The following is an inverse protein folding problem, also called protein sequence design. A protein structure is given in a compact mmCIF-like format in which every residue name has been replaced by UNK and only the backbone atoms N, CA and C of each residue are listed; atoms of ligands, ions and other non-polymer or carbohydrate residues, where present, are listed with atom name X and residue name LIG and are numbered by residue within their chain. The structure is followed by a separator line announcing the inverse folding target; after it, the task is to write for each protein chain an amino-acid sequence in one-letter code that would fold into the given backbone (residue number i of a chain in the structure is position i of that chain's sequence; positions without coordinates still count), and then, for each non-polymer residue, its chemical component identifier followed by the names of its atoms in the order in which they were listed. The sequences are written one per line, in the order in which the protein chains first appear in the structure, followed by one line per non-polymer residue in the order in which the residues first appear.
data_IF_354265801774
#
_entry.id   IF_354265801774
#
_cell.length_a   1.000
_cell.length_b   1.000
_cell.length_c   1.000
_cell.angle_alpha   90.00
_cell.angle_beta   90.00
_cell.angle_gamma   90.00
#
_symmetry.space_group_name_H-M   'P 1'
#
loop_
_entity.id
_entity.type
_entity.pdbx_description
1 polymer ?
#
# COMPACT_ATOMS: atom_id res chain seq x y z
N UNK A 1 -5.60 0.92 -11.10
CA UNK A 1 -4.60 2.05 -11.72
C UNK A 1 -5.21 2.95 -12.79
N UNK A 2 -5.94 1.71 -13.95
CA UNK A 2 -6.03 2.44 -15.70
C UNK A 2 -7.40 3.50 -14.92
N UNK A 3 -8.45 3.89 -14.35
CA UNK A 3 -9.09 4.68 -14.06
C UNK A 3 -8.98 5.65 -13.61
N UNK A 4 -8.22 5.87 -12.48
CA UNK A 4 -7.34 7.07 -11.81
C UNK A 4 -6.42 7.22 -12.66
N UNK A 5 -5.55 7.18 -13.43
CA UNK A 5 -4.73 7.48 -14.62
C UNK A 5 -5.50 8.47 -15.23
N UNK A 6 -6.29 7.70 -16.01
CA UNK A 6 -7.14 7.74 -17.37
C UNK A 6 -7.82 9.81 -16.55
N UNK A 7 -8.44 9.93 -15.69
CA UNK A 7 -9.12 10.85 -15.09
C UNK A 7 -8.27 11.52 -14.56
N UNK A 8 -6.86 11.42 -14.29
CA UNK A 8 -5.37 12.33 -13.86
C UNK A 8 -5.37 13.25 -15.52
N UNK A 9 -5.17 12.44 -16.09
CA UNK A 9 -4.20 12.77 -17.73
C UNK A 9 -5.72 13.59 -18.40
N UNK A 10 -7.18 13.53 -18.25
CA UNK A 10 -8.18 13.93 -19.03
C UNK A 10 -8.25 15.48 -17.80
N UNK A 11 -8.55 15.22 -16.78
CA UNK A 11 -8.79 16.53 -15.84
C UNK A 11 -7.79 17.65 -15.89
N UNK A 12 -6.53 17.03 -16.44
CA UNK A 12 -5.45 17.87 -16.03
C UNK A 12 -4.84 18.06 -15.05
N UNK A 13 -4.98 17.25 -14.32
CA UNK A 13 -4.90 17.02 -12.35
C UNK A 13 -3.41 17.19 -12.14
N UNK A 14 -2.85 18.76 -11.73
CA UNK A 14 -1.34 18.91 -11.52
C UNK A 14 -0.58 19.13 -9.82
N UNK A 15 -1.63 18.27 -9.17
CA UNK A 15 -1.05 18.40 -7.55
C UNK A 15 -0.98 16.63 -7.82
N UNK A 16 0.29 16.61 -6.94
CA UNK A 16 0.50 14.99 -7.11
C UNK A 16 -0.37 14.48 -6.18
N UNK A 17 -0.43 13.02 -6.92
CA UNK A 17 -1.96 11.87 -6.42
C UNK A 17 -1.24 10.48 -6.51
N UNK A 18 -1.55 10.14 -5.09
CA UNK A 18 -1.35 9.03 -5.19
C UNK A 18 -2.21 8.09 -4.94
N UNK A 19 -2.06 6.70 -5.04
CA UNK A 19 -3.60 5.84 -4.89
C UNK A 19 -2.99 4.71 -4.03
N UNK A 20 -3.67 4.53 -3.14
CA UNK A 20 -3.43 3.83 -1.86
C UNK A 20 -4.18 3.39 -1.56
N UNK A 21 -3.51 1.32 -1.37
CA UNK A 21 -4.50 0.51 -0.90
C UNK A 21 -4.22 0.89 0.50
N UNK A 22 -5.87 0.55 1.39
CA UNK A 22 -5.83 0.93 2.60
C UNK A 22 -6.08 -0.44 3.35
N UNK A 23 -5.60 -0.35 4.72
CA UNK A 23 -5.78 -1.66 5.50
C UNK A 23 -5.23 -3.14 4.61
N UNK A 24 -4.58 -2.98 3.87
CA UNK A 24 -4.37 -4.19 3.34
C UNK A 24 -4.24 -5.53 3.35
N UNK A 25 -4.57 -6.40 3.19
CA UNK A 25 -3.65 -8.07 3.25
C UNK A 25 -2.29 -8.15 2.64
N UNK A 26 -1.53 -9.15 3.38
CA UNK A 26 -0.69 -9.24 2.55
C UNK A 26 -0.46 -9.48 1.26
N UNK A 27 -1.05 -10.52 1.16
CA UNK A 27 -1.42 -10.73 -0.62
C UNK A 27 -2.00 -9.80 -1.16
N UNK A 28 -3.02 -8.76 -1.06
CA UNK A 28 -3.87 -7.29 -1.27
C UNK A 28 -2.71 -6.95 -1.83
N UNK A 29 -1.46 -6.48 -0.79
CA UNK A 29 -0.74 -5.73 -1.14
C UNK A 29 0.29 -5.99 -2.66
N UNK A 30 0.53 -7.55 -2.76
CA UNK A 30 1.17 -7.55 -3.90
C UNK A 30 0.12 -7.66 -5.16
N UNK A 31 -0.92 -7.86 -5.08
CA UNK A 31 -2.31 -7.92 -6.13
C UNK A 31 -2.21 -6.49 -6.46
N UNK A 32 -2.17 -5.05 -5.41
CA UNK A 32 -2.31 -3.65 -5.68
C UNK A 32 -0.87 -2.99 -6.33
N UNK A 33 0.48 -3.58 -6.06
CA UNK A 33 1.38 -3.17 -6.27
C UNK A 33 1.40 -3.68 -8.34
N UNK A 34 1.05 -4.98 -8.52
CA UNK A 34 1.17 -5.28 -9.89
C UNK A 34 -0.25 -4.69 -10.46
N UNK A 35 -1.29 -4.12 -9.88
CA UNK A 35 -2.35 -3.09 -10.60
C UNK A 35 -2.21 -2.10 -10.60
N UNK A 36 -0.74 -1.47 -10.41
CA UNK A 36 -0.09 -0.21 -10.55
C UNK A 36 -0.43 0.85 -9.95
N UNK A 37 -0.68 0.92 -8.46
CA UNK A 37 -0.68 1.37 -6.83
C UNK A 37 0.56 2.15 -6.71
N UNK A 38 0.51 3.48 -6.29
CA UNK A 38 1.69 3.91 -6.05
C UNK A 38 1.91 3.83 -4.61
N UNK A 39 0.97 3.39 -3.65
CA UNK A 39 1.01 3.03 -2.32
C UNK A 39 0.35 1.93 -1.90
N UNK A 40 1.02 1.70 -0.62
CA UNK A 40 -0.22 0.77 0.26
C UNK A 40 0.52 0.90 1.68
N UNK A 41 -0.74 0.28 2.04
CA UNK A 41 -0.79 0.13 3.62
C UNK A 41 -1.07 -1.49 3.53
N UNK A 42 -0.13 -2.31 4.99
CA UNK A 42 0.11 -3.85 5.29
C UNK A 42 -0.46 -3.84 6.40
N UNK A 43 -1.79 -4.26 6.64
CA UNK A 43 -2.18 -4.12 7.81
C UNK A 43 -2.70 -6.04 8.49
N UNK A 44 -1.38 -5.56 9.75
CA UNK A 44 -0.48 -6.87 10.08
C UNK A 44 -0.98 -6.69 11.59
N UNK A 45 -2.17 -6.08 12.15
CA UNK A 45 -2.56 -5.71 13.52
C UNK A 45 -2.67 -7.29 14.35
N UNK A 46 -3.81 -7.83 13.61
CA UNK A 46 -4.11 -9.07 13.70
C UNK A 46 -3.08 -9.88 14.47
N UNK A 47 -2.15 -9.90 13.77
CA UNK A 47 -0.84 -11.05 13.53
C UNK A 47 -0.12 -10.58 15.08
N UNK A 48 0.76 -11.83 15.26
CA UNK A 48 1.68 -11.84 16.62
C UNK A 48 2.59 -10.56 16.08
N UNK A 49 3.04 -9.83 16.92
CA UNK A 49 4.13 -8.57 16.30
C UNK A 49 5.24 -9.42 15.76
N UNK A 50 5.84 -10.32 15.79
CA UNK A 50 7.13 -11.32 15.14
C UNK A 50 6.82 -11.23 13.75
N UNK A 51 5.81 -11.53 13.53
CA UNK A 51 4.73 -11.90 12.34
C UNK A 51 4.69 -11.15 11.35
N UNK A 52 4.29 -9.98 12.04
CA UNK A 52 3.72 -9.07 11.58
C UNK A 52 4.99 -7.76 11.14
N UNK A 53 6.07 -8.03 11.91
CA UNK A 53 7.53 -7.40 11.95
C UNK A 53 8.24 -7.77 10.61
N UNK A 54 8.21 -9.34 10.38
CA UNK A 54 8.65 -10.11 9.49
C UNK A 54 7.91 -9.64 7.74
N UNK A 55 6.61 -9.52 7.99
CA UNK A 55 5.97 -9.38 7.02
C UNK A 55 5.73 -8.00 6.29
N UNK A 56 6.04 -7.14 7.25
CA UNK A 56 5.69 -6.00 7.16
C UNK A 56 7.40 -5.31 6.86
N UNK A 57 8.78 -5.69 7.09
CA UNK A 57 10.35 -5.71 6.31
C UNK A 57 9.97 -6.30 5.01
N UNK A 58 9.60 -7.36 4.97
CA UNK A 58 9.34 -7.73 3.69
C UNK A 58 8.67 -6.58 2.37
N UNK A 59 7.47 -6.48 2.60
CA UNK A 59 6.94 -5.22 1.76
C UNK A 59 7.40 -4.19 1.62
N UNK A 60 8.25 -3.97 2.96
CA UNK A 60 8.70 -2.64 2.64
C UNK A 60 9.96 -2.79 1.59
N UNK A 61 10.90 -3.69 1.75
CA UNK A 61 12.22 -3.91 0.80
C UNK A 61 11.12 -3.81 -0.49
N UNK A 62 10.19 -4.53 -0.69
CA UNK A 62 9.29 -4.60 -1.96
C UNK A 62 9.25 -3.40 -2.64
N UNK A 63 8.59 -2.22 -1.92
CA UNK A 63 7.62 -1.35 -2.59
C UNK A 63 8.82 -0.43 -2.46
N UNK A 64 10.05 -0.06 -1.29
CA UNK A 64 11.02 1.14 -1.74
C UNK A 64 11.93 0.22 -3.08
N UNK A 65 12.41 -0.88 -2.95
CA UNK A 65 12.74 -1.50 -4.33
C UNK A 65 11.55 -0.77 -6.05
N UNK A 66 10.76 -0.47 -5.45
CA UNK A 66 10.25 -0.53 -6.93
C UNK A 66 9.63 1.22 -6.65
N UNK A 67 9.92 1.73 -5.95
CA UNK A 67 9.43 3.32 -5.64
C UNK A 67 8.28 3.64 -5.04
N UNK A 68 7.75 2.86 -4.55
CA UNK A 68 6.40 3.21 -3.40
C UNK A 68 6.42 3.44 -2.58
N UNK A 69 5.27 4.05 -1.48
CA UNK A 69 5.36 4.02 -0.25
C UNK A 69 4.39 3.29 0.10
N UNK A 70 5.23 2.84 1.54
CA UNK A 70 4.16 1.83 2.58
C UNK A 70 3.77 2.31 3.90
N UNK A 71 2.89 1.83 3.96
CA UNK A 71 2.25 2.35 5.59
C UNK A 71 2.32 0.57 6.46
N UNK A 72 2.35 0.37 7.58
CA UNK A 72 2.02 -0.37 8.29
C UNK A 72 1.17 -0.26 9.57
N UNK A 73 0.60 -1.02 10.31
CA UNK A 73 -0.12 -1.00 11.35
C UNK A 73 0.35 -1.88 12.98
N UNK A 74 0.38 -1.41 13.93
CA UNK A 74 0.74 -2.19 15.02
C UNK A 74 -0.36 -1.81 16.26
N UNK A 75 -0.39 -2.50 17.11
CA UNK A 75 -1.46 -2.45 17.80
C UNK A 75 -3.20 -2.39 17.11
N UNK A 76 -4.30 -2.06 17.95
CA UNK A 76 -5.31 -2.29 17.21
C UNK A 76 -6.38 -0.78 17.69
N UNK A 77 -6.76 0.10 16.31
CA UNK A 77 -7.75 1.07 16.37
C UNK A 77 -8.49 0.54 17.46
N UNK A 78 -8.95 1.32 18.55
CA UNK A 78 -10.10 0.52 19.11
C UNK A 78 -11.88 1.27 18.23
N UNK A 79 -12.69 -0.23 17.93
CA UNK A 79 -13.66 0.34 17.87
C UNK A 79 -14.51 0.01 18.25
#
# INVERSE_FOLDING_TARGET
AAMVKAMDEELGITVPVALHLDHGTYEGCYKCIKAGFTSIMFDGSHYPFEENLAKSTELVNVAHNLGLSIECEVGSIGG
#
